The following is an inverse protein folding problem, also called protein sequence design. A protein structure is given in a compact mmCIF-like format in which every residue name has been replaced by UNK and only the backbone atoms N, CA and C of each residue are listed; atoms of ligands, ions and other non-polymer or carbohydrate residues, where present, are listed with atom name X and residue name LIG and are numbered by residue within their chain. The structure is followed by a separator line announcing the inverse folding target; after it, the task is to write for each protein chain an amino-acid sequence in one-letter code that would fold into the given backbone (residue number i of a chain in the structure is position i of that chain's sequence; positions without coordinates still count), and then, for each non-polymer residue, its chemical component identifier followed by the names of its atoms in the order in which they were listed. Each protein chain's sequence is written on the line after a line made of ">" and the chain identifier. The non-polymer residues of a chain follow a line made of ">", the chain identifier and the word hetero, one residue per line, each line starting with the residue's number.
data_IF_121247473263
#
_entry.id   IF_121247473263
#
_cell.length_a   1.000
_cell.length_b   1.000
_cell.length_c   1.000
_cell.angle_alpha   90.00
_cell.angle_beta   90.00
_cell.angle_gamma   90.00
#
_symmetry.space_group_name_H-M   'P 1'
#
loop_
_entity.id
_entity.type
_entity.pdbx_description
1 polymer ?
#
# COMPACT_ATOMS: atom_id res chain seq x y z
N UNK A 1 7.48 12.77 -4.27
CA UNK A 1 6.50 11.78 -4.85
C UNK A 1 5.35 11.08 -3.78
N UNK A 2 6.22 9.60 -3.23
CA UNK A 2 5.58 9.02 -2.52
C UNK A 2 5.56 9.75 -1.31
N UNK A 3 5.64 10.34 -0.49
CA UNK A 3 5.67 11.57 0.18
C UNK A 3 3.90 12.15 0.87
N UNK A 4 4.21 12.87 -0.58
CA UNK A 4 2.53 13.51 -0.95
C UNK A 4 1.73 12.41 -1.16
N UNK A 5 1.99 11.72 -2.33
CA UNK A 5 0.67 10.31 -2.43
C UNK A 5 0.71 10.08 -1.11
N UNK A 6 1.37 9.16 -0.73
CA UNK A 6 1.03 8.74 0.95
C UNK A 6 0.25 9.48 1.85
N UNK A 7 0.90 10.83 2.48
CA UNK A 7 0.06 11.62 3.26
C UNK A 7 -1.33 11.82 2.69
N UNK A 8 -1.45 11.63 1.12
CA UNK A 8 -3.23 11.98 0.73
C UNK A 8 -3.84 10.78 0.52
N UNK A 9 -3.03 9.54 0.85
CA UNK A 9 -3.84 8.10 1.52
C UNK A 9 -3.88 7.76 2.93
N UNK A 10 -3.75 8.84 3.48
CA UNK A 10 -3.33 8.79 5.33
C UNK A 10 -2.59 7.67 6.05
N UNK A 11 -1.37 8.15 5.04
CA UNK A 11 -0.26 7.30 5.98
C UNK A 11 0.65 8.27 6.71
N UNK A 12 1.19 8.15 7.72
CA UNK A 12 2.24 9.09 8.25
C UNK A 12 3.25 8.69 7.64
N UNK A 13 4.03 9.54 7.70
CA UNK A 13 5.62 9.34 6.82
C UNK A 13 6.64 9.40 7.89
N UNK A 14 7.29 8.61 7.91
CA UNK A 14 8.99 8.76 8.75
C UNK A 14 10.06 8.72 7.85
N UNK A 15 10.75 9.65 8.36
CA UNK A 15 12.03 9.56 7.17
C UNK A 15 13.02 9.15 8.12
N UNK A 16 13.81 8.16 7.53
CA UNK A 16 15.07 7.65 8.72
C UNK A 16 16.40 7.72 7.48
N UNK A 17 17.35 8.33 8.55
CA UNK A 17 18.40 8.46 7.40
C UNK A 17 19.90 8.02 7.64
N UNK A 18 20.02 7.23 8.91
CA UNK A 18 20.95 6.18 9.42
C UNK A 18 20.29 4.91 9.92
N UNK A 19 20.36 3.96 9.54
CA UNK A 19 20.12 2.91 9.80
C UNK A 19 20.10 2.21 11.97
N UNK A 20 20.62 2.80 11.80
CA UNK A 20 21.08 3.06 13.83
C UNK A 20 19.82 3.93 14.56
N UNK A 21 19.49 4.55 13.26
CA UNK A 21 17.45 5.64 14.18
C UNK A 21 16.24 4.47 13.91
N UNK A 22 16.41 3.21 13.17
CA UNK A 22 16.03 2.80 13.10
C UNK A 22 14.75 1.84 14.26
N UNK A 23 15.58 1.22 15.13
CA UNK A 23 15.10 1.22 16.63
C UNK A 23 14.63 1.99 17.53
N UNK A 24 14.99 3.21 17.02
CA UNK A 24 13.94 4.47 17.91
C UNK A 24 12.62 5.23 17.30
N UNK A 25 12.60 4.38 16.23
CA UNK A 25 11.44 4.63 15.69
C UNK A 25 10.28 3.86 16.05
N UNK A 26 9.00 4.20 16.60
CA UNK A 26 7.92 3.49 17.17
C UNK A 26 7.53 2.90 16.01
N UNK A 27 7.90 1.74 15.21
CA UNK A 27 7.32 1.05 14.38
C UNK A 27 6.34 -0.38 15.05
N UNK A 28 5.46 -0.72 14.45
CA UNK A 28 4.40 -1.60 14.49
C UNK A 28 4.07 -2.27 13.23
N UNK A 29 3.50 -3.61 13.55
CA UNK A 29 3.26 -4.59 12.76
C UNK A 29 2.17 -4.29 11.43
N UNK A 30 1.84 -2.92 11.56
CA UNK A 30 1.08 -2.40 10.41
C UNK A 30 1.99 -1.20 9.89
N UNK A 31 3.48 -1.16 10.41
CA UNK A 31 4.06 -0.34 9.19
C UNK A 31 4.77 -0.66 8.43
N UNK A 32 5.16 -0.34 7.41
CA UNK A 32 5.86 -0.57 6.14
C UNK A 32 6.64 0.43 5.92
N UNK A 33 8.00 -0.45 5.41
CA UNK A 33 9.47 -0.09 5.63
C UNK A 33 9.90 0.31 3.91
N UNK A 34 10.23 1.47 3.64
CA UNK A 34 10.57 1.35 2.15
C UNK A 34 12.36 2.39 2.05
N UNK A 35 13.12 1.09 1.80
CA UNK A 35 14.51 1.91 1.36
C UNK A 35 15.02 2.09 -0.08
N UNK A 36 15.12 3.11 -0.12
CA UNK A 36 15.42 4.57 -1.64
C UNK A 36 16.09 5.64 -1.30
N UNK A 37 17.26 4.80 -0.76
CA UNK A 37 18.47 5.90 -0.51
C UNK A 37 19.54 5.63 -2.27
N UNK A 38 19.25 5.33 -3.04
CA UNK A 38 19.36 5.91 -4.29
C UNK A 38 20.79 4.68 -4.18
N UNK A 39 20.99 3.98 -4.20
CA UNK A 39 21.92 2.99 -3.53
C UNK A 39 22.96 3.17 -2.30
N UNK A 40 23.19 4.22 -1.41
CA UNK A 40 24.26 4.07 -0.48
C UNK A 40 23.29 3.37 0.51
N UNK A 41 24.49 3.02 1.21
CA UNK A 41 24.18 2.15 2.67
C UNK A 41 22.49 0.82 2.42
N UNK A 42 22.27 0.65 1.10
CA UNK A 42 21.25 -0.21 1.00
C UNK A 42 20.73 -1.63 2.35
N UNK A 43 22.17 -2.07 2.11
CA UNK A 43 22.63 -3.44 2.56
C UNK A 43 22.15 -3.21 4.18
N UNK A 44 22.75 -2.16 4.85
CA UNK A 44 22.88 -1.64 6.04
C UNK A 44 20.97 -1.42 6.93
N UNK A 45 20.65 -0.41 6.10
CA UNK A 45 19.39 -0.32 6.17
C UNK A 45 18.24 -1.87 6.03
N UNK A 46 18.49 -2.61 4.92
CA UNK A 46 18.14 -3.81 5.09
C UNK A 46 17.98 -4.52 6.45
N UNK A 47 19.43 -5.27 6.53
CA UNK A 47 19.89 -5.63 7.55
C UNK A 47 19.37 -4.89 8.92
N UNK A 48 19.28 -3.73 9.33
CA UNK A 48 18.66 -3.28 10.41
C UNK A 48 17.07 -3.68 10.14
N UNK A 49 16.17 -3.70 9.54
CA UNK A 49 14.70 -3.87 8.97
C UNK A 49 14.69 -5.21 9.04
N UNK A 50 15.45 -6.21 8.86
CA UNK A 50 15.37 -7.44 9.04
C UNK A 50 14.51 -7.85 10.53
N UNK A 51 15.28 -7.22 11.46
CA UNK A 51 15.17 -7.34 12.83
C UNK A 51 13.95 -6.11 13.40
N UNK A 52 13.17 -5.71 12.48
CA UNK A 52 12.11 -4.65 13.09
C UNK A 52 10.67 -5.64 12.96
N UNK A 53 9.90 -5.23 13.26
CA UNK A 53 8.32 -5.63 13.31
C UNK A 53 7.53 -5.01 12.18
N UNK A 54 8.39 -4.34 11.36
CA UNK A 54 7.58 -4.08 10.38
C UNK A 54 6.32 -5.00 9.16
N UNK A 55 5.87 -4.69 8.56
CA UNK A 55 4.65 -5.62 8.14
C UNK A 55 5.40 -6.02 6.53
N UNK A 56 5.86 -4.99 6.09
CA UNK A 56 6.78 -5.12 4.35
C UNK A 56 8.01 -4.33 4.66
N UNK A 57 9.21 -4.88 3.96
CA UNK A 57 10.09 -4.07 3.35
C UNK A 57 10.31 -4.22 1.91
N UNK A 58 10.09 -2.66 1.45
CA UNK A 58 10.55 -2.82 0.02
C UNK A 58 12.20 -1.76 -0.30
N UNK A 59 12.63 -2.58 -1.26
CA UNK A 59 13.51 -1.79 -1.80
C UNK A 59 14.12 -0.95 -3.07
N UNK A 60 14.10 -0.08 -3.06
CA UNK A 60 13.81 0.61 -4.58
C UNK A 60 15.17 0.61 -5.27
N UNK A 61 15.22 -0.65 -6.04
CA UNK A 61 16.50 -0.45 -6.47
C UNK A 61 16.66 -1.96 -7.88
N UNK A 62 17.47 -1.92 -8.47
CA UNK A 62 17.14 -2.83 -9.84
C UNK A 62 17.28 -4.05 -9.23
N UNK A 63 16.90 -5.63 -10.19
CA UNK A 63 17.12 -7.02 -9.63
C UNK A 63 18.66 -7.25 -9.81
N UNK A 64 19.21 -6.19 -10.18
CA UNK A 64 21.22 -6.62 -10.00
C UNK A 64 21.33 -6.10 -8.96
N UNK A 65 21.17 -4.76 -8.38
CA UNK A 65 21.45 -4.23 -7.26
C UNK A 65 20.84 -5.16 -5.72
N UNK A 66 19.46 -5.48 -5.94
CA UNK A 66 18.92 -6.56 -5.20
C UNK A 66 19.89 -7.63 -4.97
N UNK A 67 20.23 -8.50 -5.70
CA UNK A 67 20.88 -9.48 -6.01
C UNK A 67 21.99 -9.17 -4.97
N UNK A 68 22.99 -7.88 -5.11
CA UNK A 68 24.00 -7.99 -4.08
C UNK A 68 23.59 -7.86 -2.73
N UNK A 69 22.48 -7.13 -2.26
CA UNK A 69 22.06 -6.64 -1.06
C UNK A 69 21.44 -8.40 -0.92
N UNK A 70 21.23 -8.92 -1.09
CA UNK A 70 20.45 -10.25 -0.73
C UNK A 70 21.93 -10.68 -0.81
N UNK A 71 22.56 -11.19 -1.24
CA UNK A 71 24.25 -11.86 -1.03
C UNK A 71 24.80 -11.59 0.00
N UNK A 72 24.68 -10.15 0.15
CA UNK A 72 25.76 -9.46 1.68
C UNK A 72 24.92 -9.97 2.68
N UNK A 73 23.11 -9.75 3.13
CA UNK A 73 22.26 -10.47 4.20
C UNK A 73 22.64 -12.27 4.41
N UNK A 74 23.11 -12.82 3.44
CA UNK A 74 23.58 -14.10 3.27
C UNK A 74 25.19 -14.54 3.83
N UNK A 75 25.82 -13.28 3.18
CA UNK A 75 27.45 -13.66 3.93
C UNK A 75 26.95 -13.15 5.77
N UNK A 76 26.25 -12.59 6.22
CA UNK A 76 26.56 -12.52 7.32
C UNK A 76 25.18 -13.30 8.05
N UNK A 77 24.70 -14.06 7.36
CA UNK A 77 24.43 -15.51 8.08
C UNK A 77 22.64 -15.53 7.97
N UNK A 78 22.53 -14.62 7.56
CA UNK A 78 20.30 -14.47 7.73
C UNK A 78 20.06 -15.33 6.68
N UNK A 79 19.17 -16.22 7.11
CA UNK A 79 18.06 -17.72 6.57
C UNK A 79 17.62 -17.22 5.52
N UNK A 80 17.05 -17.96 4.59
CA UNK A 80 16.29 -17.21 3.39
C UNK A 80 14.56 -17.17 4.18
N UNK A 81 14.34 -17.66 5.02
CA UNK A 81 12.98 -17.15 5.49
C UNK A 81 13.17 -16.16 6.09
N UNK A 82 13.94 -15.00 6.21
CA UNK A 82 14.30 -13.36 7.21
C UNK A 82 14.29 -12.67 6.15
N UNK A 83 15.52 -13.11 4.90
CA UNK A 83 15.90 -12.64 3.40
C UNK A 83 14.25 -11.98 2.72
N UNK A 84 13.59 -13.49 2.47
CA UNK A 84 11.80 -13.65 1.95
C UNK A 84 10.88 -11.87 2.01
N UNK A 85 11.46 -11.80 3.45
CA UNK A 85 10.55 -10.25 3.61
C UNK A 85 10.89 -9.47 3.21
N UNK A 86 12.09 -9.28 2.05
CA UNK A 86 12.43 -8.48 1.47
C UNK A 86 12.37 -8.40 0.30
N UNK A 87 11.05 -7.23 -0.20
CA UNK A 87 10.72 -7.36 -1.73
C UNK A 87 12.01 -6.24 -2.59
N UNK A 88 12.30 -7.10 -3.59
CA UNK A 88 12.70 -6.34 -4.67
C UNK A 88 12.67 -6.55 -6.08
N UNK A 89 12.35 -5.90 -7.00
CA UNK A 89 12.35 -4.14 -6.74
C UNK A 89 10.69 -4.52 -5.77
N UNK A 90 10.64 -2.96 -5.42
CA UNK A 90 9.73 -2.60 -4.67
C UNK A 90 8.50 -2.27 -5.27
N UNK A 91 6.97 -2.40 -5.25
CA UNK A 91 6.22 -2.18 -6.21
C UNK A 91 5.69 -3.17 -6.93
N UNK A 92 3.96 -2.94 -7.40
CA UNK A 92 3.45 -3.29 -8.26
C UNK A 92 3.93 -3.66 -9.81
N UNK A 93 4.62 -4.85 -10.47
CA UNK A 93 4.79 -4.28 -12.09
C UNK A 93 3.69 -3.59 -13.07
N UNK A 94 3.84 -2.71 -12.81
CA UNK A 94 2.97 -1.45 -14.01
C UNK A 94 3.77 -1.26 -14.84
N UNK A 95 4.53 -2.00 -15.30
CA UNK A 95 5.65 -1.32 -16.15
C UNK A 95 6.13 0.22 -16.23
N UNK A 96 5.95 0.89 -14.90
CA UNK A 96 6.34 1.94 -14.54
C UNK A 96 7.92 2.57 -14.73
N UNK A 97 7.99 3.73 -15.14
CA UNK A 97 8.86 3.91 -15.87
C UNK A 97 9.54 5.60 -15.47
N UNK A 98 8.39 6.38 -15.08
CA UNK A 98 8.97 7.35 -13.83
C UNK A 98 8.31 8.06 -12.91
N UNK A 99 9.13 8.67 -12.10
CA UNK A 99 9.14 8.46 -10.70
C UNK A 99 7.59 8.54 -10.07
N UNK A 100 6.36 9.48 -10.47
CA UNK A 100 5.27 9.37 -9.88
C UNK A 100 4.64 7.56 -10.01
N UNK A 101 4.61 7.08 -10.93
CA UNK A 101 4.21 5.69 -11.38
C UNK A 101 5.16 4.82 -11.07
N UNK A 102 6.76 4.90 -10.73
CA UNK A 102 6.86 4.21 -9.29
C UNK A 102 6.21 4.40 -8.05
N UNK A 103 6.37 5.40 -8.09
CA UNK A 103 5.80 5.68 -6.42
C UNK A 103 4.10 4.77 -6.25
N UNK A 104 3.22 5.49 -7.42
CA UNK A 104 2.14 4.63 -7.26
C UNK A 104 2.28 3.10 -7.22
N UNK A 105 2.93 2.41 -7.97
CA UNK A 105 3.25 1.26 -8.14
C UNK A 105 3.50 0.58 -6.80
N UNK A 106 4.66 1.85 -5.85
CA UNK A 106 4.95 1.19 -4.45
C UNK A 106 3.82 1.47 -3.59
N UNK A 107 3.42 2.20 -3.59
CA UNK A 107 2.01 2.48 -3.13
C UNK A 107 1.05 1.21 -3.02
N UNK A 108 0.93 1.10 -4.21
CA UNK A 108 -0.76 0.51 -4.55
C UNK A 108 0.12 -1.40 -3.95
N UNK A 109 1.55 -1.54 -3.75
CA UNK A 109 1.77 -2.99 -2.96
C UNK A 109 1.76 -2.87 -1.67
N UNK A 110 1.74 -1.45 -1.08
CA UNK A 110 1.71 -1.13 0.60
C UNK A 110 0.51 -1.48 0.62
N UNK A 111 -0.13 -0.59 -0.19
CA UNK A 111 -2.13 -0.56 -0.21
C UNK A 111 -2.36 -2.59 0.38
N UNK A 112 -1.83 -3.11 -0.74
CA UNK A 112 -2.38 -4.29 -0.61
C UNK A 112 -1.74 -5.35 0.16
N UNK A 113 -0.46 -5.42 0.61
CA UNK A 113 -0.31 -5.42 1.42
C UNK A 113 -0.83 -5.76 2.79
N UNK A 114 -1.30 -4.33 2.85
CA UNK A 114 -1.60 -3.61 4.25
C UNK A 114 -2.92 -4.50 4.25
N UNK A 115 -3.65 -4.40 3.10
CA UNK A 115 -5.07 -4.90 3.57
C UNK A 115 -5.13 -6.84 3.58
N UNK A 116 -4.33 -7.09 2.73
CA UNK A 116 -4.11 -8.64 2.82
C UNK A 116 -3.73 -9.52 4.65
N UNK A 117 -4.03 -8.18 5.43
CA UNK A 117 -3.37 -8.73 6.51
C UNK A 117 -4.63 -8.68 7.57
N UNK A 118 -5.33 -8.11 6.63
CA UNK A 118 -6.80 -7.56 7.15
C UNK A 118 -7.62 -8.44 6.65
N UNK A 119 -7.58 -10.06 6.25
CA UNK A 119 -8.85 -10.53 5.44
C UNK A 119 -10.58 -10.65 6.25
N UNK A 120 -10.56 -9.86 5.31
CA UNK A 120 -12.29 -9.52 4.91
C UNK A 120 -12.94 -9.01 5.74
N UNK A 121 -13.03 -8.24 6.97
CA UNK A 121 -13.91 -7.74 7.94
C UNK A 121 -13.55 -6.56 8.26
N UNK A 122 -13.22 -5.43 7.84
CA UNK A 122 -13.76 -3.63 8.47
C UNK A 122 -13.83 -3.15 7.43
N UNK A 123 -14.25 -3.06 6.30
CA UNK A 123 -15.20 -1.88 5.07
C UNK A 123 -16.36 -3.30 4.49
N UNK A 124 -17.10 -2.48 5.05
CA UNK A 124 -18.60 -3.06 4.24
C UNK A 124 -18.73 -2.50 3.13
N UNK A 125 -18.13 -3.41 1.87
CA UNK A 125 -18.41 -2.67 0.77
C UNK A 125 -19.98 -3.29 -0.05
N UNK A 126 -20.31 -1.50 -0.59
CA UNK A 126 -21.41 -1.96 -1.66
C UNK A 126 -21.24 -1.62 -2.69
N UNK A 127 -22.38 -2.02 -3.71
CA UNK A 127 -21.40 -1.90 -5.11
C UNK A 127 -22.61 -1.17 -5.63
N UNK A 128 -22.03 0.11 -6.33
CA UNK A 128 -22.85 1.03 -7.02
C UNK A 128 -23.69 0.88 -7.44
N UNK A 129 -25.24 0.16 -7.92
CA UNK A 129 -25.98 0.32 -8.74
C UNK A 129 -26.23 0.99 -10.17
N UNK A 130 -25.90 2.29 -10.27
CA UNK A 130 -25.53 2.83 -11.48
C UNK A 130 -24.08 2.28 -12.64
N UNK A 131 -23.14 2.10 -11.45
CA UNK A 131 -21.74 1.61 -12.53
C UNK A 131 -20.90 0.89 -12.29
N UNK A 132 -21.84 -0.15 -11.10
CA UNK A 132 -20.86 -1.24 -10.52
C UNK A 132 -19.25 -1.17 -9.80
N UNK A 133 -18.92 0.11 -9.21
CA UNK A 133 -18.10 0.47 -8.69
C UNK A 133 -18.20 -0.10 -7.16
N UNK A 134 -17.19 -0.34 -6.87
CA UNK A 134 -16.87 -0.63 -4.73
C UNK A 134 -17.03 0.61 -4.71
N UNK A 135 -17.99 0.64 -3.14
CA UNK A 135 -17.91 1.97 -2.92
C UNK A 135 -18.17 1.76 -0.62
N UNK A 136 -17.55 2.38 -0.17
CA UNK A 136 -17.84 2.05 1.30
C UNK A 136 -19.03 2.57 1.94
N UNK A 137 -19.39 2.63 3.17
CA UNK A 137 -20.40 3.13 3.78
C UNK A 137 -19.97 4.61 4.43
N UNK A 138 -18.14 5.17 4.15
CA UNK A 138 -18.11 6.03 4.56
C UNK A 138 -18.00 7.44 3.21
N UNK A 139 -18.43 6.70 1.57
CA UNK A 139 -19.18 7.73 0.77
C UNK A 139 -19.96 8.56 1.03
N UNK A 140 -20.06 10.12 1.48
CA UNK A 140 -21.13 10.98 1.28
C UNK A 140 -22.38 10.67 0.83
N UNK A 141 -22.23 10.01 -0.51
CA UNK A 141 -23.19 10.00 -1.33
C UNK A 141 -24.06 8.52 -1.37
N UNK A 142 -25.51 8.55 -0.69
CA UNK A 142 -26.24 7.41 0.03
C UNK A 142 -27.77 7.84 -0.71
N UNK A 143 -28.52 7.31 -0.85
CA UNK A 143 -30.21 6.90 -1.11
C UNK A 143 -30.65 6.38 -0.39
N UNK A 144 -32.06 5.90 -0.10
CA UNK A 144 -32.90 5.32 0.56
C UNK A 144 -33.53 4.83 -0.26
N UNK A 145 -33.76 3.15 -0.76
CA UNK A 145 -35.14 3.44 -2.20
C UNK A 145 -35.44 1.80 -1.48
N UNK A 146 -37.04 1.93 -1.26
CA UNK A 146 -37.82 0.39 -0.99
C UNK A 146 -37.08 0.04 0.65
N UNK A 147 -36.91 0.73 1.84
CA UNK A 147 -36.19 0.45 2.48
C UNK A 147 -34.97 -0.20 2.86
N UNK A 148 -33.90 -0.21 1.70
CA UNK A 148 -32.91 -0.76 1.52
C UNK A 148 -31.92 1.17 1.02
N UNK A 149 -30.63 1.05 1.99
CA UNK A 149 -29.62 1.71 1.46
C UNK A 149 -28.60 1.79 0.80
N UNK A 150 -28.65 2.42 -0.58
CA UNK A 150 -27.50 2.55 -1.80
C UNK A 150 -26.43 3.21 -1.40
N UNK A 151 -25.41 3.42 -1.69
CA UNK A 151 -24.20 3.66 -1.69
C UNK A 151 -23.83 4.42 -3.01
N UNK A 152 -23.01 5.28 -3.08
CA UNK A 152 -22.93 5.75 -4.71
C UNK A 152 -21.26 6.30 -4.64
N UNK A 153 -20.87 5.87 -5.66
CA UNK A 153 -19.12 6.45 -6.09
C UNK A 153 -18.79 7.83 -6.47
N UNK A 154 -19.97 8.37 -6.42
CA UNK A 154 -19.99 10.07 -6.90
C UNK A 154 -21.49 10.80 -6.72
N UNK A 155 -21.40 12.29 -6.66
CA UNK A 155 -22.44 12.65 -6.66
C UNK A 155 -23.94 12.33 -8.24
N UNK A 156 -22.78 12.67 -9.10
CA UNK A 156 -23.74 11.89 -10.32
C UNK A 156 -24.15 10.51 -10.36
N UNK A 157 -23.67 9.58 -10.13
CA UNK A 157 -24.21 8.07 -9.91
C UNK A 157 -25.67 8.25 -8.79
N UNK A 158 -25.45 9.53 -7.48
CA UNK A 158 -26.68 9.24 -6.46
C UNK A 158 -27.90 10.08 -7.61
N UNK A 159 -28.01 10.84 -8.17
CA UNK A 159 -28.78 11.60 -8.85
C UNK A 159 -29.23 11.23 -10.03
N UNK A 160 -28.48 10.28 -11.19
CA UNK A 160 -29.13 9.53 -11.77
C UNK A 160 -29.71 8.49 -11.20
N UNK A 161 -29.55 7.60 -10.03
CA UNK A 161 -30.38 6.73 -9.23
C UNK A 161 -31.76 7.37 -9.18
N UNK A 162 -31.83 8.67 -8.58
CA UNK A 162 -32.77 9.17 -7.53
C UNK A 162 -33.52 9.75 -8.50
N UNK A 163 -33.39 9.93 -9.57
CA UNK A 163 -33.94 10.29 -11.24
C UNK A 163 -35.10 9.11 -11.23
N UNK A 164 -34.30 7.70 -11.65
CA UNK A 164 -35.11 6.69 -11.78
C UNK A 164 -34.78 5.42 -11.32
N UNK A 165 -34.76 4.84 -9.91
CA UNK A 165 -34.34 3.96 -8.82
C UNK A 165 -34.81 2.56 -9.91
N UNK A 166 -35.37 2.86 -10.16
CA UNK A 166 -36.44 1.16 -10.84
C UNK A 166 -35.52 0.44 -11.89
N UNK A 167 -34.41 1.84 -12.80
CA UNK A 167 -33.90 1.15 -13.89
C UNK A 167 -32.54 0.30 -13.36
N UNK A 168 -32.28 0.84 -12.38
CA UNK A 168 -31.01 0.46 -11.38
C UNK A 168 -31.23 -0.19 -10.82
N UNK A 169 -32.21 -1.01 -9.97
CA UNK A 169 -32.63 -2.16 -9.24
C UNK A 169 -32.81 -3.08 -9.90
N UNK A 170 -32.80 -4.28 -9.58
CA UNK A 170 -33.23 -5.86 -10.23
C UNK A 170 -34.21 -6.17 -8.83
#
# INVERSE_FOLDING_TARGET
>A
YLEKLGADMGFSLIKVSDPGEINQVKVSKNSFALIATMGERDHEFAEALLNSNVKYIGVVASRKRGEEILSYLRSKGYGEDLISRIKIPAGIDINAVFPDEIAVSILAEIIKVGKEAKAKNEYEIFEDPVCGMSVSKSSPYFSTFNGKVYYFCSKHCKDSFESNPKNYIK
#
